data_IF_867523720538
#
_entry.id   IF_867523720538
#
_cell.length_a   1.000
_cell.length_b   1.000
_cell.length_c   1.000
_cell.angle_alpha   90.00
_cell.angle_beta   90.00
_cell.angle_gamma   90.00
#
_symmetry.space_group_name_H-M   'P 1'
#
loop_
_entity.id
_entity.type
_entity.pdbx_description
1 polymer ?
#
# COMPACT_ATOMS: atom_id res chain seq x y z
N UNK A 1 -27.70 -8.12 54.35
CA UNK A 1 -27.00 -6.75 53.22
C UNK A 1 -26.23 -7.69 52.09
N UNK A 2 -26.04 -7.86 50.95
CA UNK A 2 -25.54 -8.45 49.70
C UNK A 2 -25.18 -7.40 49.17
N UNK A 3 -24.15 -7.75 49.20
CA UNK A 3 -23.01 -6.37 48.32
C UNK A 3 -23.17 -6.88 47.10
N UNK A 4 -23.46 -6.08 46.09
CA UNK A 4 -23.70 -6.24 44.45
C UNK A 4 -22.01 -5.45 43.81
N UNK A 5 -21.55 -6.26 43.68
CA UNK A 5 -20.03 -6.29 43.13
C UNK A 5 -20.52 -5.63 41.21
N UNK A 6 -19.95 -4.33 41.48
CA UNK A 6 -20.26 -3.93 40.12
C UNK A 6 -19.67 -4.67 39.21
N UNK A 7 -20.34 -5.39 38.18
CA UNK A 7 -19.46 -5.43 36.56
C UNK A 7 -19.32 -4.82 35.94
N UNK A 8 -17.88 -4.08 35.97
CA UNK A 8 -17.44 -2.90 35.03
C UNK A 8 -17.85 -4.02 34.05
N UNK A 9 -18.24 -3.03 33.12
CA UNK A 9 -18.23 -2.79 31.53
C UNK A 9 -17.22 -3.97 30.50
N UNK A 10 -17.05 -4.58 30.03
CA UNK A 10 -15.95 -5.39 29.55
C UNK A 10 -15.88 -4.38 28.21
N UNK A 11 -15.09 -3.38 28.00
CA UNK A 11 -14.34 -2.84 27.50
C UNK A 11 -14.56 -3.63 26.20
N UNK A 12 -15.44 -3.65 25.00
CA UNK A 12 -15.61 -4.12 23.70
C UNK A 12 -14.34 -3.94 22.97
N UNK A 13 -12.94 -4.50 23.09
CA UNK A 13 -11.79 -4.16 22.34
C UNK A 13 -11.95 -4.42 21.50
N UNK A 14 -11.53 -3.71 20.04
CA UNK A 14 -11.54 -3.78 19.05
C UNK A 14 -11.17 -5.36 18.38
N UNK A 15 -12.12 -5.56 17.72
CA UNK A 15 -11.72 -7.72 16.81
C UNK A 15 -10.85 -7.41 16.19
N UNK A 16 -9.31 -7.67 16.49
CA UNK A 16 -8.26 -8.02 15.39
C UNK A 16 -8.83 -9.16 14.70
N UNK A 17 -8.65 -9.05 13.52
CA UNK A 17 -8.74 -10.18 12.31
C UNK A 17 -7.33 -11.09 12.17
N UNK A 18 -7.37 -11.94 12.80
CA UNK A 18 -6.43 -12.64 12.60
C UNK A 18 -6.18 -13.06 11.26
N UNK A 19 -7.03 -13.42 10.34
CA UNK A 19 -6.22 -13.52 9.18
C UNK A 19 -5.62 -12.45 8.15
N UNK A 20 -6.21 -11.26 8.07
CA UNK A 20 -5.37 -9.76 7.79
C UNK A 20 -3.96 -10.21 7.69
N UNK A 21 -3.89 -10.05 9.51
CA UNK A 21 -2.64 -9.95 10.14
C UNK A 21 -1.57 -11.16 9.58
N UNK A 22 -2.31 -11.95 9.53
CA UNK A 22 -1.43 -13.65 8.62
C UNK A 22 -1.20 -13.28 7.00
N UNK A 23 -1.75 -12.57 6.35
CA UNK A 23 -1.69 -12.22 5.04
C UNK A 23 -0.92 -11.22 5.03
N UNK A 24 -0.78 -9.77 6.08
CA UNK A 24 0.12 -8.79 6.08
C UNK A 24 1.13 -9.81 6.45
N UNK A 25 1.70 -10.49 7.32
CA UNK A 25 2.92 -11.06 7.45
C UNK A 25 3.62 -11.89 6.39
N UNK A 26 2.92 -12.69 5.32
CA UNK A 26 3.18 -13.28 4.48
C UNK A 26 3.48 -12.47 3.36
N UNK A 27 3.32 -11.03 3.32
CA UNK A 27 3.44 -10.25 2.54
C UNK A 27 4.73 -9.17 2.55
N UNK A 28 4.51 -8.89 4.16
CA UNK A 28 6.34 -8.56 4.27
C UNK A 28 7.31 -9.47 4.47
N UNK A 29 7.30 -11.50 4.37
CA UNK A 29 8.24 -12.13 4.10
C UNK A 29 8.31 -11.71 2.67
N UNK A 30 7.40 -11.92 1.77
CA UNK A 30 7.37 -12.24 0.34
C UNK A 30 8.50 -10.38 -0.06
N UNK A 31 7.98 -9.42 0.37
CA UNK A 31 9.10 -8.49 -0.07
C UNK A 31 10.35 -8.55 0.47
N UNK A 32 10.50 -8.79 2.32
CA UNK A 32 11.83 -9.26 2.24
C UNK A 32 12.55 -9.78 1.16
N UNK A 33 12.03 -10.92 0.69
CA UNK A 33 12.80 -11.82 -0.21
C UNK A 33 13.36 -11.70 -1.42
N UNK A 34 12.31 -10.48 -1.93
CA UNK A 34 12.46 -9.73 -3.31
C UNK A 34 13.26 -8.86 -3.15
N UNK A 35 13.34 -7.90 -2.04
CA UNK A 35 14.26 -7.11 -1.57
C UNK A 35 16.07 -7.93 -1.50
N UNK A 36 15.93 -8.53 -0.81
CA UNK A 36 17.13 -9.49 -0.28
C UNK A 36 17.63 -9.57 -1.87
N UNK A 37 16.95 -10.24 -2.65
CA UNK A 37 17.63 -10.59 -4.08
C UNK A 37 17.99 -9.81 -5.00
N UNK A 38 16.94 -8.07 -4.76
CA UNK A 38 17.60 -7.25 -5.37
C UNK A 38 19.01 -6.24 -4.93
N UNK A 39 19.14 -6.43 -3.24
CA UNK A 39 20.37 -6.25 -2.66
C UNK A 39 21.31 -7.32 -3.70
N UNK A 40 21.18 -8.25 -3.74
CA UNK A 40 22.18 -9.39 -4.14
C UNK A 40 22.79 -8.93 -5.79
N UNK A 41 21.59 -8.14 -6.54
CA UNK A 41 22.13 -7.81 -7.86
C UNK A 41 22.47 -6.85 -7.55
N UNK A 42 22.05 -5.35 -6.84
CA UNK A 42 22.88 -4.09 -6.14
C UNK A 42 24.25 -4.58 -6.24
N UNK A 43 24.48 -5.33 -5.43
CA UNK A 43 25.84 -5.59 -5.02
C UNK A 43 27.01 -6.76 -5.84
N UNK A 44 26.23 -7.09 -7.14
CA UNK A 44 26.76 -7.60 -7.99
C UNK A 44 27.24 -8.90 -7.59
N UNK A 45 25.97 -9.60 -7.10
CA UNK A 45 25.96 -11.35 -6.72
C UNK A 45 25.41 -11.85 -7.89
N UNK A 46 24.77 -11.14 -8.62
CA UNK A 46 23.49 -12.00 -9.57
C UNK A 46 23.53 -11.01 -11.13
N UNK A 47 22.85 -11.74 -11.88
CA UNK A 47 23.21 -10.93 -12.93
C UNK A 47 22.32 -9.79 -12.98
N UNK A 48 22.88 -8.16 -13.49
CA UNK A 48 22.28 -7.14 -13.60
C UNK A 48 20.75 -7.29 -14.40
N UNK A 49 19.81 -6.79 -13.99
CA UNK A 49 18.35 -6.97 -13.83
C UNK A 49 17.64 -7.77 -14.19
N UNK A 50 17.91 -9.02 -13.24
CA UNK A 50 17.26 -10.20 -12.39
C UNK A 50 16.12 -9.74 -12.05
N UNK A 51 16.16 -9.05 -10.94
CA UNK A 51 14.63 -8.17 -10.71
C UNK A 51 13.46 -7.68 -11.57
N UNK A 52 14.09 -6.65 -12.28
CA UNK A 52 13.54 -6.72 -13.79
C UNK A 52 12.94 -6.97 -14.39
N UNK A 53 13.16 -8.24 -14.50
CA UNK A 53 12.69 -9.16 -15.67
C UNK A 53 12.00 -10.82 -15.60
N UNK A 54 11.13 -11.01 -16.19
CA UNK A 54 10.57 -12.08 -15.95
C UNK A 54 9.77 -12.58 -14.98
N UNK A 55 9.49 -13.50 -14.69
CA UNK A 55 8.97 -13.90 -13.02
C UNK A 55 9.64 -12.92 -11.75
N UNK A 56 10.64 -12.29 -11.34
CA UNK A 56 10.42 -12.00 -10.27
C UNK A 56 10.10 -10.96 -10.63
N UNK A 57 9.82 -9.53 -11.56
CA UNK A 57 8.57 -8.48 -12.32
C UNK A 57 7.08 -9.12 -11.73
N UNK A 58 6.71 -10.22 -12.29
CA UNK A 58 5.71 -10.77 -11.57
C UNK A 58 5.58 -10.75 -10.20
N UNK A 59 6.50 -11.58 -9.23
CA UNK A 59 6.53 -11.73 -7.91
C UNK A 59 6.23 -10.23 -7.37
N UNK A 60 7.50 -9.00 -8.00
CA UNK A 60 7.31 -7.80 -7.54
C UNK A 60 5.58 -6.69 -7.64
N UNK A 61 5.01 -7.55 -8.92
CA UNK A 61 3.80 -7.00 -9.00
C UNK A 61 2.56 -7.47 -7.95
N UNK A 62 2.75 -8.92 -7.62
CA UNK A 62 1.93 -9.45 -6.75
C UNK A 62 1.83 -9.38 -5.58
N UNK A 63 3.21 -8.81 -4.98
CA UNK A 63 3.37 -8.42 -3.59
C UNK A 63 2.95 -7.19 -3.19
N UNK A 64 3.29 -5.95 -4.44
CA UNK A 64 2.62 -5.00 -4.72
C UNK A 64 0.84 -4.63 -4.08
N UNK A 65 0.17 -5.99 -5.64
CA UNK A 65 -0.78 -5.86 -5.22
C UNK A 65 -1.35 -5.96 -4.21
N UNK A 66 -0.99 -6.91 -3.28
CA UNK A 66 -1.36 -7.27 -2.41
C UNK A 66 -1.16 -6.74 -1.26
N UNK A 67 -0.18 -5.83 -0.87
CA UNK A 67 -0.07 -4.71 0.16
C UNK A 67 -1.18 -3.31 0.03
N UNK A 68 -1.75 -3.50 -1.76
CA UNK A 68 -2.38 -2.23 -1.85
C UNK A 68 -4.08 -2.79 -1.34
N UNK A 69 -4.23 -4.33 -1.81
CA UNK A 69 -5.21 -4.97 -1.28
C UNK A 69 -5.81 -4.80 0.23
N UNK A 70 -4.64 -5.17 0.92
CA UNK A 70 -4.78 -5.15 2.64
C UNK A 70 -5.14 -3.49 2.76
N UNK A 71 -4.40 -2.54 2.35
CA UNK A 71 -4.83 -0.69 2.53
C UNK A 71 -6.26 -1.01 2.30
N UNK A 72 -6.28 -1.41 1.14
CA UNK A 72 -7.68 -0.81 0.68
C UNK A 72 -9.09 -1.26 1.95
N UNK A 73 -8.95 -2.80 1.89
CA UNK A 73 -9.48 -3.78 3.36
C UNK A 73 -9.32 -2.86 4.24
N UNK A 74 -7.95 -2.49 4.82
CA UNK A 74 -8.12 -2.10 6.42
C UNK A 74 -8.28 -0.44 6.46
N UNK A 75 -8.85 -0.09 5.24
CA UNK A 75 -9.54 1.76 5.41
C UNK A 75 -10.70 1.30 5.30
N UNK A 76 -11.26 0.64 4.59
CA UNK A 76 -12.63 0.17 4.77
C UNK A 76 -13.39 -0.51 5.96
N UNK A 77 -12.77 -1.56 6.11
CA UNK A 77 -13.04 -1.76 8.03
C UNK A 77 -12.59 -0.89 9.10
N UNK A 78 -11.66 0.12 8.54
CA UNK A 78 -11.20 1.66 9.94
C UNK A 78 -12.23 2.71 9.43
N UNK A 79 -12.81 3.06 8.79
CA UNK A 79 -13.27 4.03 8.13
C UNK A 79 -14.56 4.21 7.46
N UNK A 80 -15.37 2.74 6.88
CA UNK A 80 -16.74 2.38 6.40
C UNK A 80 -17.87 3.15 7.06
N UNK A 81 -17.83 2.82 8.20
CA UNK A 81 -19.40 3.81 8.92
C UNK A 81 -19.02 5.11 9.38
N UNK A 82 -17.41 5.29 9.65
CA UNK A 82 -17.31 7.21 10.15
C UNK A 82 -16.08 7.14 10.02
N UNK A 83 -15.48 8.52 9.35
CA UNK A 83 -14.23 8.67 9.39
C UNK A 83 -13.50 9.43 10.39
N UNK A 84 -12.33 7.97 10.89
CA UNK A 84 -11.90 8.33 12.25
C UNK A 84 -10.04 8.67 11.43
N UNK A 85 -11.08 10.69 11.64
CA UNK A 85 -10.06 11.57 10.43
C UNK A 85 -8.53 11.30 11.57
N UNK A 86 -8.49 11.17 13.30
CA UNK A 86 -7.05 11.59 13.85
C UNK A 86 -6.59 10.30 13.11
N UNK A 87 -6.74 9.27 13.37
CA UNK A 87 -6.12 7.96 12.93
C UNK A 87 -5.70 8.30 11.49
N UNK A 88 -7.02 8.34 10.53
CA UNK A 88 -6.41 8.51 9.36
C UNK A 88 -5.19 9.46 9.10
N UNK A 89 -5.22 10.44 9.68
CA UNK A 89 -4.11 11.46 9.30
C UNK A 89 -2.66 11.07 10.15
N UNK A 90 -3.14 10.15 11.19
CA UNK A 90 -1.81 9.71 11.62
C UNK A 90 -1.01 8.90 11.01
N UNK A 91 -1.69 7.87 10.08
CA UNK A 91 -1.29 6.72 9.55
C UNK A 91 -0.76 7.62 7.90
N UNK A 92 -1.59 8.42 7.69
CA UNK A 92 -1.31 9.22 6.47
C UNK A 92 -0.16 9.81 6.33
N UNK A 93 0.40 10.42 7.46
CA UNK A 93 1.51 11.28 7.73
C UNK A 93 2.77 10.46 7.76
N UNK A 94 2.63 9.53 8.28
CA UNK A 94 3.31 8.25 8.77
C UNK A 94 4.07 7.59 7.23
N UNK A 95 3.05 7.09 6.22
CA UNK A 95 3.39 6.74 4.64
C UNK A 95 4.12 7.57 4.10
N UNK A 96 3.33 8.91 3.76
CA UNK A 96 4.00 9.93 3.02
C UNK A 96 4.78 10.64 3.45
N UNK A 97 5.58 10.49 4.75
CA UNK A 97 6.24 11.11 5.58
C UNK A 97 7.84 10.03 5.02
N UNK A 98 7.65 8.68 5.30
CA UNK A 98 8.01 7.55 4.48
C UNK A 98 8.79 7.80 2.90
N UNK A 99 7.42 7.75 2.40
CA UNK A 99 7.78 7.93 0.90
C UNK A 99 8.51 8.92 0.55
N UNK A 100 8.39 9.99 1.22
CA UNK A 100 8.82 11.68 0.67
C UNK A 100 10.46 10.91 1.08
N UNK A 101 10.90 9.93 1.99
CA UNK A 101 11.83 10.36 2.76
C UNK A 101 12.49 9.26 1.81
N UNK A 102 12.05 8.23 1.19
CA UNK A 102 12.81 6.92 0.14
C UNK A 102 12.93 7.30 -0.76
N UNK A 103 12.32 8.39 -1.11
CA UNK A 103 12.78 9.42 -2.43
C UNK A 103 14.00 10.17 -2.25
N UNK A 104 14.01 10.67 -1.11
CA UNK A 104 15.04 11.82 -0.86
C UNK A 104 16.20 11.28 -0.82
N UNK A 105 16.10 9.87 0.29
CA UNK A 105 17.65 9.43 -0.02
C UNK A 105 18.11 8.60 -1.38
N UNK A 106 17.05 7.75 -2.07
CA UNK A 106 17.34 7.38 -2.83
C UNK A 106 17.83 8.62 -3.99
N UNK A 107 17.57 9.73 -4.46
CA UNK A 107 17.90 10.55 -5.07
C UNK A 107 19.91 11.10 -4.67
N UNK A 108 19.97 10.48 -3.63
CA UNK A 108 21.23 11.01 -3.28
C UNK A 108 22.17 10.08 -3.43
N UNK A 109 21.71 8.90 -2.99
CA UNK A 109 22.55 7.32 -2.46
C UNK A 109 22.34 6.32 -3.61
N UNK A 110 21.66 6.73 -4.47
CA UNK A 110 21.02 5.38 -5.87
C UNK A 110 20.79 6.84 -7.08
N UNK A 111 21.29 7.97 -7.43
CA UNK A 111 20.83 8.44 -8.52
C UNK A 111 20.07 7.58 -9.41
N UNK A 112 20.68 6.58 -10.40
CA UNK A 112 20.34 6.17 -10.99
C UNK A 112 18.94 5.26 -10.92
N UNK A 113 18.71 4.98 -9.46
CA UNK A 113 17.42 4.13 -9.53
C UNK A 113 16.41 4.84 -8.29
N UNK A 114 16.41 6.30 -8.53
CA UNK A 114 15.78 7.31 -7.82
C UNK A 114 14.32 6.68 -7.90
N UNK A 115 13.75 6.91 -6.75
CA UNK A 115 12.47 6.63 -6.54
C UNK A 115 11.54 7.82 -6.94
N UNK A 116 10.87 8.10 -7.82
CA UNK A 116 10.02 9.65 -8.47
C UNK A 116 8.89 9.20 -7.69
N UNK A 117 7.77 8.30 -8.23
CA UNK A 117 6.76 7.33 -7.99
C UNK A 117 6.92 5.93 -7.63
N UNK A 118 6.95 5.57 -6.29
CA UNK A 118 6.82 4.46 -5.82
C UNK A 118 5.67 3.98 -4.78
N UNK A 119 5.87 2.56 -4.59
CA UNK A 119 4.33 2.09 -4.16
C UNK A 119 4.06 3.00 -2.69
N UNK A 120 4.57 3.51 -1.98
CA UNK A 120 4.36 3.94 -0.77
C UNK A 120 3.77 5.24 -1.07
N UNK A 121 4.29 6.04 -2.02
CA UNK A 121 3.93 7.36 -2.58
C UNK A 121 2.16 6.98 -3.12
N UNK A 122 1.91 5.52 -3.70
CA UNK A 122 0.74 4.75 -4.44
C UNK A 122 -0.39 4.54 -3.18
N UNK A 123 0.57 4.35 -2.10
CA UNK A 123 -0.74 3.58 -0.81
C UNK A 123 -0.74 5.08 -0.22
N UNK A 124 -0.19 6.11 0.23
CA UNK A 124 -0.33 7.38 0.51
C UNK A 124 -1.52 8.08 -0.29
N UNK A 125 -1.58 7.76 -1.98
CA UNK A 125 -2.42 8.68 -2.45
C UNK A 125 -3.77 8.08 -2.72
N UNK A 126 -3.67 6.73 -3.14
CA UNK A 126 -4.71 5.23 -2.59
C UNK A 126 -5.66 5.18 -1.61
N UNK A 127 -4.98 5.74 -0.44
CA UNK A 127 -5.76 6.17 0.85
C UNK A 127 -6.76 7.12 0.94
N UNK A 128 -6.25 8.41 0.25
CA UNK A 128 -6.83 9.74 0.31
C UNK A 128 -8.17 9.78 -1.10
N UNK A 129 -7.89 9.09 -2.07
CA UNK A 129 -8.93 8.31 -3.03
C UNK A 129 -9.87 7.40 -2.41
N UNK A 130 -9.24 6.86 -1.81
CA UNK A 130 -10.29 5.31 -1.66
C UNK A 130 -11.02 6.09 -0.22
N UNK A 131 -11.20 7.24 0.19
CA UNK A 131 -11.90 7.52 1.38
C UNK A 131 -13.46 7.74 0.23
N UNK A 132 -13.33 8.49 -1.19
CA UNK A 132 -14.40 8.52 -1.50
C UNK A 132 -15.11 7.36 -2.05
N UNK A 133 -14.34 6.43 -2.05
CA UNK A 133 -14.94 4.98 -2.00
C UNK A 133 -15.81 4.43 -1.14
N UNK A 134 -15.27 4.76 0.16
CA UNK A 134 -15.53 4.01 1.45
C UNK A 134 -17.68 3.56 1.37
N UNK A 135 -18.34 4.62 0.64
CA UNK A 135 -19.69 4.60 0.74
C UNK A 135 -20.41 4.62 -0.12
N UNK A 136 -19.53 4.10 -1.78
CA UNK A 136 -20.17 3.40 -2.94
C UNK A 136 -20.66 2.01 -2.78
N UNK A 137 -21.46 1.78 -3.56
CA UNK A 137 -21.99 0.25 -3.70
C UNK A 137 -20.86 -0.68 -4.25
N UNK A 138 -20.94 -1.36 -3.63
CA UNK A 138 -19.82 -3.23 -4.26
C UNK A 138 -19.44 -2.55 -5.66
N UNK A 139 -20.54 -2.81 -6.54
CA UNK A 139 -20.70 -3.03 -7.93
C UNK A 139 -20.11 -1.58 -8.64
N UNK A 140 -20.56 -0.67 -8.17
CA UNK A 140 -19.64 0.77 -8.84
C UNK A 140 -18.33 0.54 -8.12
N UNK A 141 -18.05 -0.10 -7.52
CA UNK A 141 -16.27 0.75 -6.86
C UNK A 141 -15.72 -0.65 -7.58
N UNK A 142 -16.29 -1.64 -7.96
CA UNK A 142 -15.50 -3.03 -8.80
C UNK A 142 -15.34 -2.58 -10.43
N UNK A 143 -16.64 -1.39 -10.54
CA UNK A 143 -16.53 -1.12 -12.05
C UNK A 143 -15.80 -0.13 -12.13
N UNK A 144 -15.37 0.80 -11.43
CA UNK A 144 -14.40 1.59 -11.40
C UNK A 144 -13.20 1.11 -11.14
N UNK A 145 -12.88 -0.11 -10.95
CA UNK A 145 -11.32 -0.50 -10.10
C UNK A 145 -11.40 -1.01 -11.55
N UNK A 146 -11.79 -2.19 -12.22
CA UNK A 146 -11.88 -2.07 -13.57
C UNK A 146 -11.15 -1.36 -14.80
N UNK A 147 -12.19 -0.17 -14.64
CA UNK A 147 -11.98 1.13 -15.68
C UNK A 147 -10.28 1.49 -15.36
N UNK A 148 -10.03 1.51 -14.11
CA UNK A 148 -8.63 2.25 -13.63
C UNK A 148 -7.60 1.58 -14.16
N UNK A 149 -7.57 -0.40 -13.83
CA UNK A 149 -7.03 -1.09 -14.45
C UNK A 149 -7.11 -0.87 -15.90
N UNK A 150 -8.17 -0.93 -16.51
CA UNK A 150 -8.11 -0.73 -18.34
C UNK A 150 -7.27 0.65 -18.69
N UNK A 151 -7.88 1.64 -17.80
CA UNK A 151 -6.95 3.05 -18.20
C UNK A 151 -5.66 2.98 -19.35
N UNK A 152 -4.91 2.66 -18.32
CA UNK A 152 -3.55 2.69 -19.12
C UNK A 152 -3.19 1.63 -20.56
N UNK A 153 -4.07 1.07 -20.98
CA UNK A 153 -4.50 0.43 -22.51
C UNK A 153 -5.00 1.22 -22.93
N UNK A 154 -5.87 2.30 -22.96
CA UNK A 154 -7.00 2.88 -24.15
C UNK A 154 -6.26 4.70 -23.75
N UNK A 155 -5.89 5.01 -22.59
CA UNK A 155 -5.47 6.38 -22.18
C UNK A 155 -4.30 7.13 -22.31
N UNK A 156 -3.10 6.68 -23.26
CA UNK A 156 -1.90 6.54 -23.17
C UNK A 156 -1.92 8.21 -23.97
N UNK A 157 -1.35 8.97 -23.81
CA UNK A 157 -0.98 10.26 -24.29
C UNK A 157 0.24 11.04 -24.14
N UNK A 158 1.06 11.34 -25.17
CA UNK A 158 2.08 12.21 -25.18
C UNK A 158 2.45 12.90 -23.86
N UNK A 159 1.17 13.77 -23.48
CA UNK A 159 1.16 14.77 -22.73
C UNK A 159 1.53 14.12 -21.58
N UNK A 160 0.96 12.64 -21.09
CA UNK A 160 1.49 11.65 -20.04
C UNK A 160 3.32 12.00 -19.83
N UNK A 161 4.08 12.06 -21.02
CA UNK A 161 5.88 11.23 -20.67
C UNK A 161 5.95 13.14 -20.88
N UNK A 162 5.52 14.08 -19.83
CA UNK A 162 6.66 15.45 -20.01
C UNK A 162 7.45 14.74 -18.40
N UNK A 163 8.50 15.78 -18.66
CA UNK A 163 9.82 15.38 -17.70
C UNK A 163 9.38 15.68 -16.29
N UNK A 164 8.40 16.78 -16.06
CA UNK A 164 7.91 16.77 -14.60
C UNK A 164 7.08 15.83 -14.20
N UNK A 165 6.63 14.49 -14.76
CA UNK A 165 6.09 13.54 -14.27
C UNK A 165 7.03 12.39 -14.56
N UNK A 166 8.36 12.34 -14.53
CA UNK A 166 9.07 11.46 -14.42
C UNK A 166 10.04 11.37 -12.86
#
# INVERSE_FOLDING_TARGET
MSIQTPTAPVQDRPKRIVAIDIVRGIALIAMASYHFTWDLEFFGYTDPGLTAFGWWKIYARCIASTFLFLVGVSLYLAHGRQIRWNGFWKRFAMVAGAAIAISVVTRIATPDGFIFFGILHEIALASLLGLAFLRLPALLTLVVAALVIAAPVYLRFEAFDHPWLW
#
